data_IF_112881362558
#
_entry.id   IF_112881362558
#
_cell.length_a   1.000
_cell.length_b   1.000
_cell.length_c   1.000
_cell.angle_alpha   90.00
_cell.angle_beta   90.00
_cell.angle_gamma   90.00
#
_symmetry.space_group_name_H-M   'P 1'
#
loop_
_entity.id
_entity.type
_entity.pdbx_description
1 polymer ?
#
# COMPACT_ATOMS: atom_id res chain seq x y z
N UNK A 1 14.73 6.63 -12.76
CA UNK A 1 13.45 6.28 -12.09
C UNK A 1 13.40 7.37 -10.91
N UNK A 2 12.16 7.78 -11.24
CA UNK A 2 11.67 9.07 -10.04
C UNK A 2 11.06 8.65 -8.94
N UNK A 3 11.40 8.93 -8.09
CA UNK A 3 11.19 8.93 -6.49
C UNK A 3 10.82 10.10 -5.50
N UNK A 4 9.77 9.90 -4.80
CA UNK A 4 9.65 11.18 -3.88
C UNK A 4 9.69 10.41 -2.22
N UNK A 5 10.26 11.66 -1.82
CA UNK A 5 11.18 11.31 -0.37
C UNK A 5 10.22 11.68 0.72
N UNK A 6 9.86 11.47 1.92
CA UNK A 6 9.23 11.76 2.81
C UNK A 6 10.15 11.00 3.93
N UNK A 7 10.28 12.25 5.17
CA UNK A 7 11.45 12.04 6.08
C UNK A 7 11.16 12.74 7.35
N UNK A 8 12.09 12.49 8.16
CA UNK A 8 12.45 13.10 9.45
C UNK A 8 13.96 12.68 9.80
N UNK A 9 14.00 13.22 11.53
CA UNK A 9 15.53 12.86 11.50
C UNK A 9 15.88 11.36 12.33
N UNK A 10 14.24 10.42 12.00
CA UNK A 10 14.82 9.46 12.22
C UNK A 10 14.80 7.95 11.14
N UNK A 11 14.68 8.80 10.04
CA UNK A 11 14.52 7.66 8.58
C UNK A 11 13.63 8.41 8.19
N UNK A 12 13.50 7.71 6.44
CA UNK A 12 12.93 8.04 5.62
C UNK A 12 11.92 6.96 5.15
N UNK A 13 11.19 7.45 4.23
CA UNK A 13 10.38 6.05 2.94
C UNK A 13 10.23 7.13 1.97
N UNK A 14 11.02 6.07 0.84
CA UNK A 14 10.90 6.77 -0.44
C UNK A 14 10.27 5.99 -1.54
N UNK A 15 8.95 6.56 -2.32
CA UNK A 15 7.79 6.20 -2.78
C UNK A 15 8.52 6.04 -4.37
N UNK A 16 8.01 4.89 -5.20
CA UNK A 16 8.48 4.72 -6.66
C UNK A 16 7.38 5.96 -6.98
N UNK A 17 7.61 6.76 -8.35
CA UNK A 17 6.74 7.70 -8.98
C UNK A 17 6.40 7.14 -10.14
N UNK A 18 6.89 5.71 -10.58
CA UNK A 18 6.52 5.35 -11.92
C UNK A 18 5.74 3.70 -11.59
N UNK A 19 6.14 3.40 -10.10
CA UNK A 19 5.27 2.23 -9.92
C UNK A 19 4.68 2.66 -8.34
N UNK A 20 3.50 2.39 -8.34
CA UNK A 20 2.62 2.81 -7.43
C UNK A 20 2.96 2.30 -5.85
N UNK A 21 2.70 0.47 -6.31
CA UNK A 21 3.16 -0.32 -4.76
C UNK A 21 4.81 -0.60 -4.48
N UNK A 22 5.80 0.15 -5.25
CA UNK A 22 6.87 0.26 -4.58
C UNK A 22 7.30 0.96 -4.10
N UNK A 23 8.16 1.29 -2.44
CA UNK A 23 8.62 1.93 -1.82
C UNK A 23 10.04 1.19 -0.90
N UNK A 24 10.54 2.04 -0.52
CA UNK A 24 11.87 1.55 0.08
C UNK A 24 11.88 2.35 1.54
N UNK A 25 12.30 1.60 2.47
CA UNK A 25 12.73 2.36 3.91
C UNK A 25 13.92 2.11 4.62
N UNK A 26 14.65 3.63 4.89
CA UNK A 26 15.84 3.53 5.39
C UNK A 26 16.66 4.29 6.41
N UNK A 27 17.33 4.58 7.63
CA UNK A 27 17.62 5.21 8.35
C UNK A 27 18.09 6.63 7.43
N UNK A 28 18.51 6.28 6.30
CA UNK A 28 19.24 7.22 5.50
C UNK A 28 18.57 7.39 4.52
N UNK A 29 18.97 8.62 3.34
CA UNK A 29 18.21 8.80 2.23
C UNK A 29 19.05 7.87 1.00
N UNK A 30 20.09 7.44 1.58
CA UNK A 30 21.05 6.85 0.43
C UNK A 30 20.55 5.07 0.81
N UNK A 31 20.44 4.46 2.10
CA UNK A 31 20.05 3.59 2.36
C UNK A 31 18.77 2.83 1.65
N UNK A 32 17.62 4.13 1.67
CA UNK A 32 16.29 3.33 1.26
C UNK A 32 16.71 3.83 -0.63
N UNK A 33 17.51 5.06 -0.96
CA UNK A 33 17.62 4.86 -2.53
C UNK A 33 18.39 3.61 -3.07
N UNK A 34 19.04 3.07 -2.38
CA UNK A 34 19.91 1.81 -2.54
C UNK A 34 18.79 0.30 -2.63
N UNK A 35 17.76 0.64 -1.80
CA UNK A 35 16.88 -0.75 -2.04
C UNK A 35 15.83 -0.62 -2.83
N UNK A 36 15.35 0.63 -3.44
CA UNK A 36 14.32 1.02 -4.15
C UNK A 36 14.36 0.52 -5.43
N UNK A 37 15.09 0.03 -6.29
CA UNK A 37 15.57 -0.65 -7.67
C UNK A 37 14.92 -1.62 -7.31
N UNK A 38 15.41 -2.86 -6.45
CA UNK A 38 15.10 -3.68 -5.84
C UNK A 38 13.43 -4.15 -5.43
N UNK A 39 13.14 -3.17 -4.73
CA UNK A 39 11.56 -2.88 -4.91
C UNK A 39 10.74 -2.43 -6.40
N UNK A 40 10.89 -1.62 -7.12
CA UNK A 40 10.63 -1.41 -8.11
C UNK A 40 10.61 -2.73 -9.30
N UNK A 41 11.92 -3.52 -9.61
CA UNK A 41 11.90 -4.81 -10.14
C UNK A 41 11.07 -5.85 -9.36
N UNK A 42 10.55 -5.95 -8.04
CA UNK A 42 9.82 -6.91 -7.51
C UNK A 42 8.15 -6.45 -7.79
N UNK A 43 8.03 -5.03 -7.71
CA UNK A 43 6.80 -4.90 -8.22
C UNK A 43 5.96 -5.00 -9.79
N UNK A 44 7.17 -4.42 -10.65
CA UNK A 44 7.17 -4.28 -11.66
C UNK A 44 7.26 -6.42 -12.58
N UNK A 45 7.83 -7.55 -11.89
CA UNK A 45 7.64 -8.49 -12.07
C UNK A 45 6.12 -8.92 -11.78
N UNK A 46 5.33 -8.72 -10.20
CA UNK A 46 4.44 -9.01 -10.05
C UNK A 46 3.36 -8.25 -10.98
N UNK A 47 3.57 -6.95 -11.35
CA UNK A 47 2.31 -6.17 -12.06
C UNK A 47 2.29 -6.46 -13.77
N UNK A 48 3.62 -7.85 -14.18
CA UNK A 48 4.13 -7.95 -15.46
C UNK A 48 4.06 -6.85 -16.35
N UNK A 49 5.19 -6.18 -15.78
CA UNK A 49 5.71 -4.88 -16.28
C UNK A 49 7.29 -4.85 -16.80
N UNK A 50 7.65 -3.80 -17.48
CA UNK A 50 9.13 -3.59 -17.63
C UNK A 50 9.27 -2.81 -16.55
N UNK A 51 10.39 -3.15 -15.77
CA UNK A 51 10.59 -2.36 -14.59
C UNK A 51 12.01 -0.95 -15.74
N UNK A 52 11.84 0.18 -14.92
CA UNK A 52 12.68 0.87 -15.61
C UNK A 52 13.92 0.76 -14.95
N UNK A 53 15.16 1.04 -15.37
CA UNK A 53 16.26 0.96 -15.01
C UNK A 53 16.81 2.53 -15.36
N UNK A 54 18.24 2.90 -14.28
CA UNK A 54 18.90 3.71 -13.91
C UNK A 54 18.81 4.42 -12.80
N UNK A 55 19.65 5.54 -12.15
CA UNK A 55 19.71 6.02 -10.86
C UNK A 55 18.42 6.26 -10.58
N UNK A 56 18.20 6.43 -9.03
CA UNK A 56 17.15 6.81 -8.37
C UNK A 56 17.30 8.35 -7.88
N UNK A 57 16.06 9.21 -9.32
CA UNK A 57 15.96 10.59 -8.63
C UNK A 57 15.02 10.75 -7.90
N UNK A 58 15.35 11.54 -6.52
CA UNK A 58 14.07 12.21 -5.80
C UNK A 58 13.55 13.97 -6.13
N UNK A 59 12.29 13.80 -6.95
CA UNK A 59 12.11 14.91 -7.07
C UNK A 59 10.67 15.53 -6.53
N UNK A 60 10.41 15.24 -5.46
CA UNK A 60 9.37 15.35 -4.45
C UNK A 60 10.51 15.34 -3.13
N UNK A 61 10.66 16.03 -2.40
CA UNK A 61 10.63 16.02 -0.98
C UNK A 61 9.37 16.58 -0.02
N UNK A 62 9.51 15.69 1.13
CA UNK A 62 8.43 15.96 2.39
C UNK A 62 8.90 15.97 3.84
N UNK A 63 9.62 16.77 4.69
CA UNK A 63 10.11 16.68 5.93
C UNK A 63 8.34 16.17 6.83
N UNK A 64 8.47 15.39 7.32
CA UNK A 64 7.02 15.05 8.13
C UNK A 64 7.80 14.69 9.78
N UNK A 65 7.67 15.81 10.93
CA UNK A 65 8.51 15.40 11.65
C UNK A 65 7.77 14.22 12.38
N UNK A 66 6.36 13.82 12.19
CA UNK A 66 5.70 12.80 13.20
C UNK A 66 5.59 11.52 12.22
N UNK A 67 6.54 11.44 11.26
CA UNK A 67 6.68 10.18 10.18
C UNK A 67 7.46 8.96 11.11
N UNK A 68 6.36 8.16 11.50
CA UNK A 68 6.96 6.72 12.04
C UNK A 68 7.31 5.78 10.66
N UNK A 69 8.61 5.76 10.46
CA UNK A 69 9.18 4.96 9.18
C UNK A 69 8.96 3.34 9.31
N UNK A 70 9.21 3.42 11.04
CA UNK A 70 8.93 1.30 11.39
C UNK A 70 7.33 0.85 11.30
N UNK A 71 6.53 2.01 11.32
CA UNK A 71 5.07 1.70 11.73
C UNK A 71 4.50 1.69 9.92
N UNK A 72 5.36 2.29 9.15
CA UNK A 72 4.93 2.55 7.65
C UNK A 72 4.04 3.92 7.77
N UNK A 73 4.34 4.13 8.66
CA UNK A 73 3.11 5.65 8.68
C UNK A 73 3.70 6.56 7.15
N UNK A 74 2.59 6.98 6.61
CA UNK A 74 2.92 8.25 5.39
C UNK A 74 1.55 9.20 4.77
N UNK A 75 1.53 9.88 5.00
CA UNK A 75 0.75 11.32 4.89
C UNK A 75 1.15 11.65 3.25
N UNK A 76 2.05 11.62 3.14
CA UNK A 76 2.42 12.25 1.47
C UNK A 76 1.59 12.11 0.60
N UNK A 77 1.22 13.37 -0.30
CA UNK A 77 0.81 13.79 -1.95
C UNK A 77 1.35 13.57 -2.27
N UNK A 78 1.51 12.78 -3.18
CA UNK A 78 2.47 13.16 -4.67
C UNK A 78 2.01 13.93 -5.30
N UNK A 79 2.58 14.72 -6.07
CA UNK A 79 2.54 16.34 -6.47
C UNK A 79 1.84 15.35 -8.21
N UNK A 80 1.66 14.30 -8.57
CA UNK A 80 0.76 13.82 -9.84
C UNK A 80 -0.63 13.43 -9.23
N UNK A 81 -0.82 12.80 -7.57
CA UNK A 81 -1.64 12.16 -7.67
C UNK A 81 -3.12 13.73 -7.25
N UNK A 82 -2.25 15.15 -7.47
CA UNK A 82 -2.96 16.11 -7.32
C UNK A 82 -3.82 16.44 -8.24
N UNK A 83 -3.30 15.74 -9.93
CA UNK A 83 -3.99 16.24 -10.86
C UNK A 83 -4.98 15.21 -11.40
N UNK A 84 -6.29 15.82 -12.04
CA UNK A 84 -7.35 14.44 -12.27
C UNK A 84 -6.79 13.29 -13.05
N UNK A 85 -7.54 12.01 -12.93
CA UNK A 85 -7.45 10.73 -13.83
C UNK A 85 -7.83 10.87 -14.88
N UNK A 86 -6.72 10.35 -15.89
CA UNK A 86 -7.73 9.47 -17.24
C UNK A 86 -7.93 8.18 -16.57
N UNK A 87 -9.86 8.29 -17.54
CA UNK A 87 -10.21 6.77 -17.44
C UNK A 87 -9.05 5.50 -17.95
N UNK A 88 -8.06 6.04 -18.69
CA UNK A 88 -7.08 4.49 -19.02
C UNK A 88 -6.15 4.28 -17.94
N UNK A 89 -5.74 5.20 -17.54
CA UNK A 89 -5.15 5.17 -16.13
C UNK A 89 -5.66 4.65 -14.93
N UNK A 90 -6.99 5.03 -14.76
CA UNK A 90 -7.63 4.51 -13.97
C UNK A 90 -7.87 3.23 -13.88
N UNK A 91 -8.05 2.58 -15.01
CA UNK A 91 -8.54 0.96 -15.60
C UNK A 91 -7.45 0.55 -15.32
N UNK A 92 -5.98 1.06 -15.57
CA UNK A 92 -4.92 0.14 -15.24
C UNK A 92 -4.89 -0.21 -14.15
N UNK A 93 -4.72 0.88 -12.81
CA UNK A 93 -4.37 1.16 -11.69
C UNK A 93 -5.62 -0.31 -11.20
N UNK A 94 -6.72 0.39 -11.76
CA UNK A 94 -8.15 -0.36 -10.80
C UNK A 94 -7.49 -1.72 -11.17
N UNK A 95 -7.25 -2.33 -12.22
CA UNK A 95 -6.73 -4.08 -12.15
C UNK A 95 -6.04 -4.45 -11.50
N UNK A 96 -4.94 -3.31 -11.10
CA UNK A 96 -3.66 -3.77 -10.21
C UNK A 96 -4.46 -4.01 -8.72
N UNK A 97 -5.36 -3.00 -8.12
CA UNK A 97 -5.53 -2.83 -6.95
C UNK A 97 -6.66 -4.09 -6.84
N UNK A 98 -7.59 -4.14 -7.99
CA UNK A 98 -8.13 -5.78 -7.80
C UNK A 98 -7.68 -7.20 -7.79
N UNK A 99 -6.20 -7.09 -8.44
CA UNK A 99 -5.12 -8.19 -8.15
C UNK A 99 -4.99 -7.89 -6.83
N UNK A 100 -4.14 -7.19 -6.25
CA UNK A 100 -3.81 -7.00 -4.97
C UNK A 100 -4.56 -7.45 -4.03
N UNK A 101 -5.50 -7.55 -3.66
CA UNK A 101 -6.66 -7.98 -2.92
C UNK A 101 -6.73 -9.40 -3.33
N UNK A 102 -7.01 -10.10 -4.34
CA UNK A 102 -7.31 -11.07 -4.77
C UNK A 102 -5.45 -12.00 -4.35
N UNK A 103 -4.81 -11.43 -4.68
CA UNK A 103 -3.27 -12.03 -4.20
C UNK A 103 -2.90 -12.18 -2.55
N UNK A 104 -3.81 -11.14 -1.93
CA UNK A 104 -3.99 -11.15 -0.24
C UNK A 104 -4.64 -11.90 0.19
N UNK A 105 -6.31 -12.26 -0.42
CA UNK A 105 -7.47 -13.16 0.06
C UNK A 105 -6.63 -14.69 -0.46
N UNK A 106 -5.58 -15.02 -1.51
CA UNK A 106 -5.20 -16.33 -1.65
C UNK A 106 -4.12 -16.51 -0.94
N UNK A 107 -2.90 -15.38 -0.77
CA UNK A 107 -1.83 -15.77 0.96
C UNK A 107 -2.59 -15.98 1.82
N UNK A 108 -3.44 -15.30 2.28
CA UNK A 108 -4.38 -15.90 3.46
C UNK A 108 -5.28 -16.80 3.80
N UNK A 109 -5.35 -17.48 2.60
CA UNK A 109 -6.09 -18.67 3.13
C UNK A 109 -5.25 -19.51 2.94
N UNK A 110 -3.98 -20.04 2.53
CA UNK A 110 -3.11 -20.47 2.56
C UNK A 110 -2.36 -20.84 4.09
N UNK A 111 -2.65 -19.85 5.22
CA UNK A 111 -1.96 -19.98 5.96
C UNK A 111 -2.52 -21.16 6.99
N UNK A 112 -2.15 -22.01 7.44
CA UNK A 112 -2.63 -23.19 8.27
C UNK A 112 -3.39 -22.81 9.43
N UNK A 113 -2.63 -21.86 10.32
CA UNK A 113 -3.10 -21.17 11.37
C UNK A 113 -3.06 -19.78 11.71
N UNK A 114 -4.56 -19.25 11.67
CA UNK A 114 -4.18 -17.98 10.92
C UNK A 114 -4.47 -16.71 12.10
N UNK A 115 -4.07 -17.45 13.68
CA UNK A 115 -4.12 -17.17 14.64
C UNK A 115 -2.66 -17.68 15.77
N UNK A 116 -1.95 -18.35 14.88
CA UNK A 116 -0.71 -18.44 15.21
C UNK A 116 0.59 -16.84 15.51
N UNK A 117 0.92 -16.87 15.92
CA UNK A 117 1.77 -15.34 16.47
C UNK A 117 3.02 -15.71 15.63
N UNK A 118 2.59 -14.30 14.39
CA UNK A 118 3.94 -14.37 13.80
C UNK A 118 4.78 -13.36 14.05
N UNK A 119 5.02 -12.80 15.28
CA UNK A 119 5.57 -11.67 15.60
C UNK A 119 5.48 -11.46 16.84
N UNK A 120 6.23 -10.70 17.43
CA UNK A 120 5.96 -10.62 18.89
C UNK A 120 4.92 -9.65 19.10
N UNK A 121 4.40 -9.03 20.51
CA UNK A 121 3.31 -8.26 20.36
C UNK A 121 4.03 -6.51 20.91
N UNK A 122 3.70 -6.23 19.89
CA UNK A 122 4.41 -4.22 20.10
C UNK A 122 2.62 -3.11 19.99
N UNK A 123 3.25 -2.43 20.57
CA UNK A 123 2.59 -1.32 20.31
C UNK A 123 2.95 0.20 18.98
N UNK A 124 1.70 0.31 18.22
CA UNK A 124 1.98 1.28 17.42
C UNK A 124 1.23 2.47 17.52
N UNK A 125 1.49 3.56 16.57
CA UNK A 125 0.82 4.93 16.79
C UNK A 125 -1.33 4.46 16.28
N UNK A 126 -1.43 3.37 15.98
CA UNK A 126 -2.81 2.91 15.71
C UNK A 126 -3.65 1.79 16.43
N UNK A 127 -2.72 1.48 17.83
CA UNK A 127 -3.14 0.06 18.67
C UNK A 127 -1.96 -0.97 18.43
N UNK A 128 -2.51 -1.86 19.04
CA UNK A 128 -2.12 -3.51 18.95
C UNK A 128 -1.31 -3.36 17.46
N UNK A 129 -0.07 -3.91 17.35
CA UNK A 129 0.44 -4.57 15.70
C UNK A 129 -0.20 -5.78 16.00
N UNK A 130 -0.39 -5.94 14.42
CA UNK A 130 -1.21 -7.11 13.93
C UNK A 130 -0.06 -8.25 13.88
N UNK A 131 -0.12 -9.13 14.34
CA UNK A 131 0.90 -9.80 15.30
C UNK A 131 0.86 -11.55 14.54
N UNK A 132 -0.29 -11.68 13.80
CA UNK A 132 -0.90 -12.56 13.41
C UNK A 132 -1.68 -12.47 12.08
N UNK A 133 -1.60 -13.53 11.28
CA UNK A 133 -2.12 -13.20 9.91
C UNK A 133 -3.52 -13.10 10.14
N UNK A 134 -4.46 -13.41 10.87
CA UNK A 134 -5.64 -12.94 10.90
C UNK A 134 -5.60 -11.55 11.33
N UNK A 135 -5.03 -11.09 12.09
CA UNK A 135 -4.93 -9.48 12.71
C UNK A 135 -4.51 -8.89 11.71
N UNK A 136 -3.73 -9.49 10.28
CA UNK A 136 -2.61 -8.81 9.85
C UNK A 136 -3.86 -8.31 8.37
N UNK A 137 -4.49 -9.60 8.23
CA UNK A 137 -5.74 -9.37 7.65
C UNK A 137 -6.91 -8.27 7.88
N UNK A 138 -7.30 -9.03 8.95
CA UNK A 138 -8.42 -7.64 8.99
C UNK A 138 -7.94 -6.66 9.06
N UNK A 139 -6.94 -6.01 9.35
CA UNK A 139 -6.23 -4.55 9.38
C UNK A 139 -6.40 -4.01 7.60
N UNK A 140 -5.66 -4.97 7.11
CA UNK A 140 -5.68 -4.77 5.43
C UNK A 140 -7.06 -4.45 4.98
N UNK A 141 -8.36 -5.41 5.54
CA UNK A 141 -9.09 -5.50 4.95
C UNK A 141 -9.86 -3.98 4.80
N UNK A 142 -10.04 -4.02 6.25
CA UNK A 142 -10.68 -2.40 7.08
C UNK A 142 -10.38 -1.04 6.29
N UNK A 143 -9.34 -1.13 5.81
CA UNK A 143 -8.25 0.14 5.32
C UNK A 143 -9.21 0.16 3.87
N UNK A 144 -10.36 -0.79 3.06
CA UNK A 144 -11.25 -0.47 1.99
C UNK A 144 -11.84 0.74 2.50
N UNK A 145 -12.59 1.01 3.59
CA UNK A 145 -13.72 1.75 4.16
C UNK A 145 -12.99 2.71 4.08
N UNK A 146 -11.61 2.57 5.03
CA UNK A 146 -11.42 4.07 5.80
C UNK A 146 -11.24 4.61 4.31
N UNK A 147 -10.08 4.41 3.43
CA UNK A 147 -9.72 4.75 2.23
C UNK A 147 -10.86 5.67 0.96
N UNK A 148 -11.70 4.55 1.03
CA UNK A 148 -13.04 5.51 0.20
C UNK A 148 -13.64 6.32 1.42
N UNK A 149 -13.78 6.18 2.62
CA UNK A 149 -14.32 7.42 3.10
C UNK A 149 -13.79 8.58 2.91
N UNK A 150 -12.43 8.36 3.01
CA UNK A 150 -11.53 9.86 3.05
C UNK A 150 -12.25 10.17 1.80
N UNK A 151 -12.69 9.73 0.41
CA UNK A 151 -13.14 10.29 -0.52
C UNK A 151 -14.18 10.50 -0.66
N UNK A 152 -15.16 9.82 0.78
CA UNK A 152 -16.57 10.70 1.02
C UNK A 152 -17.69 9.72 0.38
N UNK A 153 -17.18 8.65 0.65
CA UNK A 153 -18.04 7.46 0.39
C UNK A 153 -18.21 6.14 1.61
N UNK A 154 -19.63 6.12 2.22
CA UNK A 154 -19.60 5.35 3.20
C UNK A 154 -19.77 4.41 2.48
N UNK A 155 -19.17 3.35 3.69
CA UNK A 155 -19.42 1.93 3.63
C UNK A 155 -19.25 1.02 4.52
N UNK A 156 -19.75 -0.25 4.92
CA UNK A 156 -19.22 -1.30 5.88
C UNK A 156 -18.25 -2.36 5.35
N UNK A 157 -17.91 -3.00 5.83
CA UNK A 157 -16.47 -3.42 5.43
C UNK A 157 -17.15 -5.03 5.30
N UNK A 158 -17.03 -5.82 4.11
CA UNK A 158 -17.20 -7.09 3.89
C UNK A 158 -16.05 -8.03 4.39
N UNK A 159 -16.53 -9.33 4.61
CA UNK A 159 -14.84 -9.86 4.89
C UNK A 159 -13.76 -10.17 4.44
N UNK A 160 -13.85 -10.64 2.89
CA UNK A 160 -13.12 -10.63 2.26
C UNK A 160 -12.31 -9.58 1.44
N UNK A 161 -10.80 -9.41 1.08
CA UNK A 161 -10.46 -8.07 0.76
C UNK A 161 -10.82 -8.05 -0.60
N UNK A 162 -10.77 -9.56 -1.56
CA UNK A 162 -11.83 -8.78 -3.17
C UNK A 162 -12.78 -8.21 -2.87
N UNK A 163 -13.79 -9.37 -2.23
CA UNK A 163 -15.00 -8.00 -2.18
C UNK A 163 -15.09 -6.78 -1.72
N UNK A 164 -14.60 -6.99 -0.50
CA UNK A 164 -14.47 -5.32 0.41
C UNK A 164 -14.02 -4.75 -1.02
N UNK A 165 -12.74 -5.15 -1.46
CA UNK A 165 -12.60 -3.36 -2.20
C UNK A 165 -13.00 -3.34 -4.27
N UNK A 166 -13.51 -4.23 -4.38
CA UNK A 166 -14.83 -4.06 -5.37
C UNK A 166 -15.96 -3.73 -5.56
N UNK A 167 -16.81 -3.69 -3.60
CA UNK A 167 -17.32 -2.48 -3.54
C UNK A 167 -17.08 -1.30 -3.09
N UNK A 168 -15.49 -0.91 -2.44
CA UNK A 168 -15.30 0.41 -2.19
C UNK A 168 -15.09 0.66 -3.67
N UNK A 169 -14.53 0.38 -4.82
CA UNK A 169 -14.46 0.45 -6.14
C UNK A 169 -15.39 1.03 -6.67
N UNK A 170 -16.84 -0.09 -6.66
CA UNK A 170 -17.57 0.31 -7.56
C UNK A 170 -18.32 1.25 -6.89
N UNK A 171 -18.46 1.72 -5.89
CA UNK A 171 -19.12 3.54 -5.13
C UNK A 171 -18.55 4.33 -5.48
N UNK A 172 -16.88 4.30 -5.08
CA UNK A 172 -16.12 5.04 -6.15
C UNK A 172 -16.78 5.99 -7.33
N UNK A 173 -16.42 4.51 -8.18
CA UNK A 173 -17.42 4.50 -10.01
C UNK A 173 -18.61 5.71 -9.89
N UNK A 174 -19.26 5.41 -8.90
CA UNK A 174 -20.55 6.02 -8.64
C UNK A 174 -20.75 7.86 -8.73
N UNK A 175 -19.29 8.33 -8.12
CA UNK A 175 -19.39 9.10 -7.72
C UNK A 175 -19.69 10.18 -9.07
N UNK A 176 -20.43 11.84 -8.93
CA UNK A 176 -19.96 12.16 -10.14
C UNK A 176 -18.34 13.05 -10.23
N UNK A 177 -18.21 12.81 -11.70
CA UNK A 177 -17.18 13.05 -11.96
C UNK A 177 -15.87 12.46 -11.02
N UNK A 178 -15.71 11.45 -10.60
CA UNK A 178 -15.29 10.80 -10.08
C UNK A 178 -13.32 10.68 -10.16
N UNK A 179 -13.56 10.84 -11.80
CA UNK A 179 -12.44 11.26 -11.68
C UNK A 179 -11.45 12.23 -11.81
N UNK A 180 -12.12 13.06 -11.67
CA UNK A 180 -11.47 14.52 -11.79
C UNK A 180 -11.97 15.32 -10.62
N UNK A 181 -12.34 14.76 -9.55
CA UNK A 181 -12.17 15.54 -8.57
C UNK A 181 -10.93 15.87 -7.60
N UNK A 182 -10.89 17.20 -7.14
CA UNK A 182 -9.90 17.57 -6.75
C UNK A 182 -9.61 17.14 -5.04
N UNK A 183 -8.43 16.90 -5.06
CA UNK A 183 -7.65 16.57 -3.45
C UNK A 183 -8.67 17.20 -2.44
N UNK A 184 -8.95 16.34 -1.54
CA UNK A 184 -10.18 17.27 -0.37
C UNK A 184 -9.01 16.61 0.57
N UNK A 185 -9.40 16.90 2.16
CA UNK A 185 -8.76 17.47 3.42
C UNK A 185 -9.84 15.95 3.99
N UNK A 186 -9.08 14.80 4.43
CA UNK A 186 -9.80 14.08 4.88
C UNK A 186 -9.58 13.81 6.35
N UNK A 187 -9.78 12.86 6.75
CA UNK A 187 -9.23 12.72 8.64
C UNK A 187 -8.13 13.00 9.11
N UNK A 188 -7.18 13.19 9.78
CA UNK A 188 -6.38 13.82 10.87
C UNK A 188 -5.48 15.07 9.88
N UNK A 189 -6.49 15.75 8.87
CA UNK A 189 -5.99 16.70 8.25
C UNK A 189 -5.01 16.08 7.24
N UNK A 190 -5.11 14.62 6.83
CA UNK A 190 -4.45 14.50 5.51
C UNK A 190 -4.97 15.01 4.11
N UNK A 191 -4.29 14.71 3.31
CA UNK A 191 -5.28 15.18 1.78
C UNK A 191 -5.07 13.84 1.08
N UNK A 192 -5.72 13.61 0.66
CA UNK A 192 -6.36 12.27 -0.28
C UNK A 192 -7.07 12.90 -1.61
N UNK A 193 -6.70 11.98 -2.51
CA UNK A 193 -7.40 12.31 -3.85
C UNK A 193 -7.78 11.00 -4.61
N UNK A 194 -8.14 10.05 -5.71
CA UNK A 194 -8.30 8.75 -5.97
C UNK A 194 -7.25 8.66 -6.39
N UNK A 195 -5.60 8.84 -7.20
CA UNK A 195 -4.81 8.47 -7.27
C UNK A 195 -3.85 7.65 -5.95
N UNK A 196 -4.29 8.90 -5.09
CA UNK A 196 -3.57 8.48 -3.67
C UNK A 196 -4.18 7.31 -2.93
N UNK A 197 -5.58 6.84 -2.87
CA UNK A 197 -6.22 5.88 -2.65
C UNK A 197 -5.86 4.28 -3.17
N UNK A 198 -5.34 4.88 -4.83
CA UNK A 198 -5.53 4.10 -5.17
C UNK A 198 -3.67 3.15 -5.01
N UNK A 199 -3.12 3.95 -4.76
CA UNK A 199 -1.30 3.94 -4.64
C UNK A 199 -2.01 3.55 -2.96
N UNK A 200 -2.32 3.95 -2.35
CA UNK A 200 -2.40 3.28 -1.07
C UNK A 200 -2.94 1.79 -1.00
N UNK A 201 -3.69 1.56 -1.59
CA UNK A 201 -4.08 -0.09 -1.55
C UNK A 201 -3.00 -1.14 -1.97
N UNK A 202 -2.29 -0.41 -3.46
CA UNK A 202 -1.33 -1.32 -3.79
C UNK A 202 -0.11 -1.53 -2.56
N UNK A 203 0.18 -0.28 -2.03
CA UNK A 203 1.21 -0.44 -1.10
C UNK A 203 0.93 -1.00 0.20
N UNK A 204 -0.19 -0.67 0.87
CA UNK A 204 -0.49 -1.12 1.91
C UNK A 204 -0.68 -3.01 1.89
N UNK A 205 -1.29 -3.40 0.79
CA UNK A 205 -1.63 -5.26 0.72
C UNK A 205 -0.14 -5.33 0.43
N UNK A 206 0.88 -4.83 -0.39
CA UNK A 206 2.21 -5.51 -0.27
C UNK A 206 2.84 -5.20 1.07
N UNK A 207 2.93 -3.94 1.57
CA UNK A 207 3.48 -4.37 3.04
C UNK A 207 3.05 -5.40 3.72
N UNK A 208 1.86 -5.35 4.20
CA UNK A 208 1.12 -6.60 4.97
C UNK A 208 1.39 -7.49 4.39
N UNK A 209 1.22 -8.05 3.41
CA UNK A 209 1.30 -9.25 2.41
C UNK A 209 2.63 -9.79 2.48
N UNK A 210 3.83 -8.66 2.23
CA UNK A 210 5.43 -9.59 2.73
C UNK A 210 6.04 -9.35 4.14
N UNK A 211 5.25 -8.72 4.78
CA UNK A 211 5.06 -9.43 6.55
C UNK A 211 4.54 -10.63 6.84
N UNK A 212 3.38 -10.72 6.16
CA UNK A 212 2.53 -12.12 6.68
C UNK A 212 3.43 -13.10 5.87
N UNK A 213 3.65 -13.05 4.59
CA UNK A 213 4.24 -14.08 4.05
C UNK A 213 5.67 -14.43 4.59
N UNK A 214 6.47 -13.89 4.70
CA UNK A 214 7.84 -14.02 5.41
C UNK A 214 8.13 -14.57 6.72
N UNK A 215 7.01 -14.39 7.06
CA UNK A 215 6.69 -15.08 8.68
C UNK A 215 6.46 -16.03 8.48
N UNK A 216 5.17 -16.43 7.70
CA UNK A 216 4.58 -17.52 7.97
C UNK A 216 5.67 -18.71 7.00
N UNK A 217 6.21 -18.29 6.25
CA UNK A 217 7.03 -18.93 5.44
C UNK A 217 7.85 -19.68 6.41
N UNK A 218 8.60 -18.41 7.50
CA UNK A 218 9.51 -18.93 8.17
C UNK A 218 9.14 -20.35 9.39
N UNK A 219 8.00 -20.27 9.23
CA UNK A 219 7.25 -20.96 10.02
C UNK A 219 6.79 -23.02 9.39
N UNK A 220 5.69 -22.56 8.30
CA UNK A 220 5.16 -23.81 7.23
C UNK A 220 6.15 -23.61 6.41
N UNK A 221 7.36 -23.15 5.66
CA UNK A 221 8.07 -23.27 4.38
C UNK A 221 6.83 -23.68 3.39
N UNK A 222 7.24 -24.15 2.12
CA UNK A 222 6.83 -24.14 0.96
C UNK A 222 4.71 -24.41 1.12
N UNK A 223 4.12 -24.16 2.33
CA UNK A 223 2.48 -24.62 2.03
C UNK A 223 2.14 -23.39 2.04
N UNK A 224 2.61 -21.96 2.15
CA UNK A 224 2.43 -20.88 2.06
C UNK A 224 2.28 -19.85 0.77
N UNK A 225 1.25 -20.23 -0.16
CA UNK A 225 1.35 -19.14 -1.20
C UNK A 225 2.04 -17.68 -1.33
N UNK A 226 2.56 -17.80 -2.62
CA UNK A 226 3.49 -16.21 -2.92
C UNK A 226 3.13 -15.48 -3.95
N UNK A 227 1.32 -15.44 -4.15
CA UNK A 227 1.49 -14.39 -5.59
C UNK A 227 1.69 -13.43 -5.68
N UNK A 228 2.44 -13.03 -4.75
CA UNK A 228 3.18 -11.59 -4.44
C UNK A 228 4.59 -11.34 -5.46
N UNK A 229 5.30 -12.93 -5.53
CA UNK A 229 6.67 -12.86 -5.53
C UNK A 229 7.89 -12.07 -4.90
N UNK A 230 7.13 -12.32 -3.41
CA UNK A 230 8.37 -11.93 -2.41
C UNK A 230 9.62 -12.41 -2.56
#
# INVERSE_FOLDING_TARGET
MNAALEYNAKGCMLFSLDCPGAFARGETREAAAAKLPGEVAAFCRWAGWTAPTGPVHITQEKFQPELRVEDGDSDILLDGERLPMEGEEYRALRLLVVRSARDFDTLYASIPDPDYPLAPPRETFYGAYPNTARKMFDHTNRVTSYYVGELGVEMDDLPGCLENRLLGLGKLEDLPGFLTQPPRVGSYGEAWSLRKALRRFLWHDRLHARAMYRRAEAVWGDRISNPFGF
#
